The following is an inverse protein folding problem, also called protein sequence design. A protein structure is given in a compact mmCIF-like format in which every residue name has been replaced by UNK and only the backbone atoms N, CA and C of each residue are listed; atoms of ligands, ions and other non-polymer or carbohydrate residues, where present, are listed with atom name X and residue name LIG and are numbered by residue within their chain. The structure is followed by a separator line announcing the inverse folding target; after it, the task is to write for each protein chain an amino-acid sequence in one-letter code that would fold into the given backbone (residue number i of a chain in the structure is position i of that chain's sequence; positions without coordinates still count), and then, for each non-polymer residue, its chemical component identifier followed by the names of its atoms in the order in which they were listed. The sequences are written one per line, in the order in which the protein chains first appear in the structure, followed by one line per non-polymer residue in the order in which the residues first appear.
data_IF_663096092075
#
_entry.id   IF_663096092075
#
_cell.length_a   1.000
_cell.length_b   1.000
_cell.length_c   1.000
_cell.angle_alpha   90.00
_cell.angle_beta   90.00
_cell.angle_gamma   90.00
#
_symmetry.space_group_name_H-M   'P 1'
#
loop_
_entity.id
_entity.type
_entity.pdbx_description
1 polymer ?
#
# COMPACT_ATOMS: atom_id res chain seq x y z
N UNK A 1 -27.84 66.98 15.18
CA UNK A 1 -26.57 66.50 14.13
C UNK A 1 -25.30 65.94 14.30
N UNK A 2 -25.08 65.68 16.05
CA UNK A 2 -24.09 65.14 16.20
C UNK A 2 -24.02 63.86 17.20
N UNK A 3 -24.97 62.84 17.29
CA UNK A 3 -25.09 61.67 17.44
C UNK A 3 -25.14 60.75 15.96
N UNK A 4 -24.41 61.04 15.24
CA UNK A 4 -24.42 59.85 14.09
C UNK A 4 -22.98 59.86 14.07
N UNK A 5 -22.51 61.04 13.99
CA UNK A 5 -20.90 61.67 13.99
C UNK A 5 -20.16 60.49 15.15
N UNK A 6 -20.44 60.53 16.48
CA UNK A 6 -20.40 59.89 17.49
C UNK A 6 -20.57 58.47 17.40
N UNK A 7 -21.39 58.10 16.71
CA UNK A 7 -22.00 56.54 16.32
C UNK A 7 -20.62 56.08 15.28
N UNK A 8 -20.72 56.65 13.81
CA UNK A 8 -19.67 56.63 12.94
C UNK A 8 -18.06 56.13 13.45
N UNK A 9 -17.81 57.05 14.73
CA UNK A 9 -16.56 56.96 15.32
C UNK A 9 -16.22 55.49 16.27
N UNK A 10 -17.40 54.85 17.07
CA UNK A 10 -17.75 53.58 17.59
C UNK A 10 -17.48 52.63 17.09
N UNK A 11 -17.67 52.34 15.42
CA UNK A 11 -18.17 51.54 14.21
C UNK A 11 -16.58 51.72 14.00
N UNK A 12 -16.43 52.69 13.43
CA UNK A 12 -14.48 52.67 12.52
C UNK A 12 -13.70 52.06 14.06
N UNK A 13 -14.04 52.49 14.98
CA UNK A 13 -13.16 51.83 16.12
C UNK A 13 -13.10 50.27 16.29
N UNK A 14 -14.71 49.65 16.13
CA UNK A 14 -14.69 48.68 16.60
C UNK A 14 -14.00 47.73 15.19
N UNK A 15 -14.09 48.29 13.83
CA UNK A 15 -13.90 47.93 12.74
C UNK A 15 -12.33 47.44 12.55
N UNK A 16 -11.22 48.17 13.37
CA UNK A 16 -10.18 48.52 13.21
C UNK A 16 -9.46 47.43 14.20
N UNK A 17 -9.97 47.13 15.42
CA UNK A 17 -9.69 46.56 16.09
C UNK A 17 -9.86 45.08 15.84
N UNK A 18 -11.08 44.49 15.17
CA UNK A 18 -11.47 43.46 14.32
C UNK A 18 -10.43 43.20 13.73
N UNK A 19 -9.56 44.09 12.72
CA UNK A 19 -8.74 43.92 11.88
C UNK A 19 -7.66 43.45 12.15
N UNK A 20 -7.06 44.10 13.28
CA UNK A 20 -5.93 43.76 14.18
C UNK A 20 -6.09 42.49 15.03
N UNK A 21 -7.35 42.25 14.75
CA UNK A 21 -7.49 40.42 15.84
C UNK A 21 -6.87 39.79 14.61
N UNK A 22 -7.99 39.98 13.69
CA UNK A 22 -7.29 39.30 12.20
C UNK A 22 -5.86 38.86 11.67
N UNK A 23 -5.26 40.27 12.02
CA UNK A 23 -3.60 40.24 11.29
C UNK A 23 -2.70 39.52 12.36
N UNK A 24 -3.48 39.61 13.99
CA UNK A 24 -2.07 38.77 15.01
C UNK A 24 -2.69 37.51 15.07
N UNK A 25 -3.25 36.85 14.14
CA UNK A 25 -3.15 35.17 13.88
C UNK A 25 -2.62 34.70 13.11
N UNK A 26 -1.60 33.58 13.38
CA UNK A 26 -0.57 32.93 12.94
C UNK A 26 -1.36 32.64 11.74
N UNK A 27 -0.98 32.45 10.07
CA UNK A 27 -1.70 32.03 9.23
C UNK A 27 -1.52 30.49 9.49
N UNK A 28 -2.82 29.64 8.90
CA UNK A 28 -2.79 28.19 8.84
C UNK A 28 -1.65 27.07 8.39
N UNK A 29 -1.18 27.78 7.60
CA UNK A 29 0.14 27.40 6.80
C UNK A 29 1.42 27.11 8.02
N UNK A 30 1.22 27.92 9.47
CA UNK A 30 2.12 27.54 10.21
C UNK A 30 2.27 26.34 10.79
N UNK A 31 1.09 25.61 10.72
CA UNK A 31 1.31 24.24 10.88
C UNK A 31 1.32 23.31 9.97
N UNK A 32 2.45 22.84 9.56
CA UNK A 32 2.72 21.66 8.57
C UNK A 32 1.86 20.44 8.99
N UNK A 33 1.96 19.46 8.53
CA UNK A 33 1.58 18.52 8.37
C UNK A 33 2.12 17.32 9.10
N UNK A 34 2.01 16.75 10.08
CA UNK A 34 2.70 15.97 10.54
C UNK A 34 3.56 14.70 9.70
N UNK A 35 4.68 14.98 9.69
CA UNK A 35 5.76 13.83 8.58
C UNK A 35 5.06 12.45 9.05
N UNK A 36 4.16 11.76 8.42
CA UNK A 36 3.81 10.13 8.58
C UNK A 36 5.33 9.67 7.93
N UNK A 37 6.14 8.81 8.32
CA UNK A 37 7.12 7.96 8.46
C UNK A 37 6.55 7.05 7.53
N UNK A 38 6.34 6.87 6.11
CA UNK A 38 5.99 5.11 5.86
C UNK A 38 7.31 4.36 5.71
N UNK A 39 7.17 2.75 6.30
CA UNK A 39 8.20 1.87 6.19
C UNK A 39 8.80 2.00 4.61
N UNK A 40 9.91 1.76 4.42
CA UNK A 40 10.61 1.44 2.79
C UNK A 40 9.19 -0.06 2.30
N UNK A 41 9.25 -0.33 1.11
CA UNK A 41 8.18 -1.35 0.73
C UNK A 41 9.57 -2.46 0.92
N UNK A 42 8.67 -3.89 1.21
CA UNK A 42 9.39 -4.65 1.31
C UNK A 42 10.39 -5.25 -0.22
N UNK A 43 11.59 -5.96 -0.22
CA UNK A 43 12.27 -6.28 -0.95
C UNK A 43 11.48 -7.26 -1.82
N UNK A 44 11.18 -7.00 -3.18
CA UNK A 44 10.72 -7.49 -4.56
C UNK A 44 11.46 -9.17 -4.39
N UNK A 45 11.00 -10.15 -4.10
CA UNK A 45 11.51 -11.65 -4.64
C UNK A 45 11.29 -12.34 -5.57
N UNK A 46 11.96 -12.38 -6.63
CA UNK A 46 12.11 -12.77 -7.84
C UNK A 46 12.09 -14.39 -7.45
N UNK A 47 10.60 -14.48 -7.90
CA UNK A 47 10.40 -16.13 -7.89
C UNK A 47 10.62 -16.24 -9.32
N UNK A 48 11.75 -17.34 -9.18
CA UNK A 48 12.07 -18.19 -10.95
C UNK A 48 10.99 -19.66 -10.33
N UNK A 49 10.19 -19.89 -11.50
CA UNK A 49 9.56 -20.70 -11.81
C UNK A 49 10.15 -21.70 -12.61
N UNK A 50 10.57 -22.91 -12.50
CA UNK A 50 11.28 -24.27 -13.19
C UNK A 50 10.10 -25.15 -13.59
N UNK A 51 9.75 -25.12 -14.79
CA UNK A 51 8.67 -25.88 -15.49
C UNK A 51 9.41 -27.25 -16.07
N UNK A 52 9.52 -28.24 -15.67
CA UNK A 52 9.86 -29.57 -16.09
C UNK A 52 9.18 -30.61 -16.40
N UNK A 53 9.60 -30.89 -17.78
CA UNK A 53 8.61 -31.87 -18.56
C UNK A 53 9.01 -33.40 -17.87
N UNK A 54 8.02 -34.27 -17.48
CA UNK A 54 8.29 -35.87 -17.43
C UNK A 54 7.86 -36.72 -18.51
N UNK A 55 8.60 -37.58 -18.98
CA UNK A 55 7.86 -38.47 -19.54
C UNK A 55 7.55 -39.60 -18.72
N UNK A 56 6.08 -39.97 -18.68
CA UNK A 56 5.76 -41.39 -18.36
C UNK A 56 5.40 -42.46 -19.23
N UNK A 57 5.17 -43.43 -18.78
CA UNK A 57 4.80 -44.77 -18.93
C UNK A 57 3.98 -45.47 -18.38
N UNK A 58 3.26 -46.65 -18.61
CA UNK A 58 2.23 -47.28 -18.25
C UNK A 58 2.80 -48.31 -17.49
N UNK A 59 2.71 -49.01 -16.13
CA UNK A 59 4.08 -49.57 -15.67
C UNK A 59 3.12 -51.27 -16.53
N UNK A 60 3.60 -52.21 -16.61
CA UNK A 60 3.94 -53.31 -16.99
C UNK A 60 2.98 -54.36 -16.16
N UNK A 61 3.02 -54.19 -15.00
CA UNK A 61 2.54 -55.23 -13.95
C UNK A 61 1.22 -54.44 -13.20
N UNK A 62 0.91 -52.95 -13.27
CA UNK A 62 0.12 -52.33 -12.76
C UNK A 62 -0.87 -51.23 -13.50
N UNK A 63 -0.45 -50.96 -14.66
CA UNK A 63 -0.89 -50.46 -15.36
C UNK A 63 -0.89 -48.97 -15.10
N UNK A 64 -0.47 -48.46 -14.00
CA UNK A 64 -0.42 -47.36 -13.43
C UNK A 64 0.82 -46.29 -14.48
N UNK A 65 0.29 -45.19 -14.51
CA UNK A 65 1.24 -44.02 -15.08
C UNK A 65 2.12 -43.71 -14.21
N UNK A 66 3.52 -43.99 -14.44
CA UNK A 66 4.70 -44.05 -13.83
C UNK A 66 5.98 -43.42 -15.10
N UNK A 67 6.58 -42.31 -14.35
CA UNK A 67 7.91 -41.56 -14.74
C UNK A 67 8.76 -42.52 -15.31
N UNK A 68 9.23 -42.48 -16.31
CA UNK A 68 10.34 -43.72 -17.16
C UNK A 68 11.37 -43.86 -16.92
N UNK A 69 11.85 -42.40 -16.06
CA UNK A 69 13.01 -42.11 -15.29
C UNK A 69 13.49 -43.41 -14.10
N UNK A 70 12.46 -43.67 -13.99
CA UNK A 70 12.21 -44.96 -12.26
C UNK A 70 13.03 -46.50 -12.67
N UNK A 71 13.55 -46.74 -11.60
CA UNK A 71 13.93 -48.00 -12.10
C UNK A 71 12.91 -49.00 -11.41
N UNK A 72 11.72 -48.78 -10.80
CA UNK A 72 10.96 -49.39 -10.29
C UNK A 72 9.29 -48.23 -10.51
N UNK A 73 8.18 -49.15 -10.14
CA UNK A 73 6.55 -48.65 -10.48
C UNK A 73 6.50 -47.69 -9.05
N UNK A 74 5.98 -46.66 -9.02
CA UNK A 74 5.77 -45.94 -8.05
C UNK A 74 4.63 -46.74 -7.19
N UNK A 75 3.75 -47.01 -8.04
CA UNK A 75 2.69 -47.43 -7.41
C UNK A 75 2.73 -48.84 -6.71
N UNK A 76 3.39 -49.70 -7.72
CA UNK A 76 3.13 -51.07 -7.01
C UNK A 76 5.17 -51.92 -7.38
N UNK A 77 6.09 -51.26 -6.98
CA UNK A 77 7.04 -51.56 -6.61
C UNK A 77 7.62 -52.35 -7.81
N UNK A 78 6.81 -52.13 -8.74
CA UNK A 78 7.27 -53.61 -9.98
C UNK A 78 8.55 -53.08 -10.52
N UNK A 79 9.57 -53.95 -10.96
CA UNK A 79 10.73 -53.28 -12.08
C UNK A 79 10.45 -52.99 -13.40
N UNK A 80 10.98 -51.72 -13.80
CA UNK A 80 10.14 -50.95 -15.12
C UNK A 80 11.35 -51.04 -16.10
N UNK A 81 12.54 -51.76 -15.85
CA UNK A 81 13.34 -52.48 -16.66
C UNK A 81 13.65 -54.16 -16.57
#
# INVERSE_FOLDING_TARGET
MTKDLRQAGRLVQAMNTAIAHVRAMPPASAYGPPSVGYPPPPPSQLQIIVERQVVVMHCKYCQSLTPADLSACKSCGGQLR
#
